data_IF_485542927328
#
_entry.id   IF_485542927328
#
_cell.length_a   1.000
_cell.length_b   1.000
_cell.length_c   1.000
_cell.angle_alpha   90.00
_cell.angle_beta   90.00
_cell.angle_gamma   90.00
#
_symmetry.space_group_name_H-M   'P 1'
#
loop_
_entity.id
_entity.type
_entity.pdbx_description
1 polymer ?
#
# COMPACT_ATOMS: atom_id res chain seq x y z
N UNK A 1 6.82 40.16 3.29
CA UNK A 1 7.58 38.56 2.52
C UNK A 1 6.94 37.85 2.19
N UNK A 2 6.07 37.33 2.63
CA UNK A 2 5.02 36.44 2.29
C UNK A 2 4.36 36.49 0.93
N UNK A 3 4.34 37.87 0.55
CA UNK A 3 3.76 38.15 -1.18
C UNK A 3 4.60 38.09 -1.96
N UNK A 4 6.04 38.09 -1.64
CA UNK A 4 6.82 37.89 -2.69
C UNK A 4 7.26 36.32 -2.74
N UNK A 5 7.02 35.52 -1.96
CA UNK A 5 7.38 33.98 -1.86
C UNK A 5 6.22 33.33 -2.71
N UNK A 6 4.74 34.23 -2.09
CA UNK A 6 3.32 34.00 -2.87
C UNK A 6 4.15 34.12 -4.64
N UNK A 7 3.66 34.65 -4.94
CA UNK A 7 4.24 35.06 -6.44
C UNK A 7 5.31 34.67 -7.21
N UNK A 8 6.42 34.30 -6.16
CA UNK A 8 7.69 33.66 -6.84
C UNK A 8 7.00 32.02 -6.99
N UNK A 9 6.04 31.37 -6.31
CA UNK A 9 5.85 30.10 -6.31
C UNK A 9 4.87 30.35 -7.43
N UNK A 10 3.78 30.87 -7.47
CA UNK A 10 3.07 31.00 -8.42
C UNK A 10 3.57 30.84 -9.92
N UNK A 11 4.83 31.44 -10.04
CA UNK A 11 5.50 32.08 -11.10
C UNK A 11 6.22 30.57 -11.52
N UNK A 12 6.72 29.66 -10.91
CA UNK A 12 7.50 28.78 -10.73
C UNK A 12 6.42 27.38 -10.96
N UNK A 13 5.22 27.67 -10.41
CA UNK A 13 3.98 26.71 -10.87
C UNK A 13 3.65 26.69 -12.35
N UNK A 14 3.47 28.00 -12.86
CA UNK A 14 2.83 28.60 -14.11
C UNK A 14 4.17 27.96 -15.52
N UNK A 15 5.08 27.77 -14.96
CA UNK A 15 6.04 27.19 -15.97
C UNK A 15 6.27 25.68 -15.97
N UNK A 16 5.67 25.00 -14.72
CA UNK A 16 5.76 23.40 -14.85
C UNK A 16 4.00 22.86 -15.19
N UNK A 17 3.29 23.45 -15.04
CA UNK A 17 1.76 23.72 -15.41
C UNK A 17 1.76 23.26 -17.03
N UNK A 18 0.96 22.31 -17.69
CA UNK A 18 0.44 23.01 -18.78
C UNK A 18 -0.32 23.51 -18.86
N UNK A 19 -0.52 24.24 -20.15
CA UNK A 19 -1.46 25.19 -20.75
C UNK A 19 -2.69 24.37 -21.39
N UNK A 20 -2.60 23.32 -21.72
CA UNK A 20 -3.52 22.35 -22.53
C UNK A 20 -4.00 21.65 -21.50
N UNK A 21 -5.84 21.72 -20.79
CA UNK A 21 -5.74 20.80 -20.13
C UNK A 21 -6.16 19.01 -21.07
N UNK A 22 -6.19 18.41 -20.31
CA UNK A 22 -6.86 16.66 -20.62
C UNK A 22 -7.81 16.57 -20.12
N UNK A 23 -8.68 16.56 -21.57
CA UNK A 23 -9.97 16.66 -21.08
C UNK A 23 -10.55 14.97 -20.45
N UNK A 24 -9.63 14.13 -21.18
CA UNK A 24 -9.91 13.02 -20.28
C UNK A 24 -9.31 12.53 -18.70
N UNK A 25 -8.39 13.38 -18.77
CA UNK A 25 -8.19 13.55 -16.96
C UNK A 25 -9.15 14.43 -15.77
N UNK A 26 -10.06 15.88 -17.13
CA UNK A 26 -10.89 16.15 -16.58
C UNK A 26 -12.31 15.12 -16.16
N UNK A 27 -12.88 14.50 -17.52
CA UNK A 27 -13.70 13.54 -17.12
C UNK A 27 -13.39 12.28 -15.56
N UNK A 28 -12.14 11.86 -16.08
CA UNK A 28 -11.85 11.36 -14.86
C UNK A 28 -12.05 11.59 -13.23
N UNK A 29 -11.69 12.49 -13.73
CA UNK A 29 -11.82 13.43 -11.65
C UNK A 29 -13.12 13.83 -11.74
N UNK A 30 -14.34 14.67 -12.73
CA UNK A 30 -15.51 14.28 -12.88
C UNK A 30 -16.07 13.22 -11.71
N UNK A 31 -15.69 11.82 -12.75
CA UNK A 31 -16.33 10.73 -12.18
C UNK A 31 -15.70 10.25 -10.96
N UNK A 32 -14.35 10.43 -10.77
CA UNK A 32 -14.22 10.30 -9.56
C UNK A 32 -14.91 10.93 -8.34
N UNK A 33 -14.97 12.44 -8.81
CA UNK A 33 -16.09 13.01 -7.51
C UNK A 33 -17.32 12.62 -7.64
N UNK A 34 -17.62 12.31 -8.36
CA UNK A 34 -19.21 11.82 -8.51
C UNK A 34 -19.19 10.62 -7.39
N UNK A 35 -18.31 9.53 -7.71
CA UNK A 35 -18.27 8.09 -7.36
C UNK A 35 -18.02 8.41 -5.68
N UNK A 36 -17.24 9.51 -5.48
CA UNK A 36 -16.75 9.94 -4.14
C UNK A 36 -17.53 10.18 -3.04
N UNK A 37 -18.69 11.05 -4.08
CA UNK A 37 -20.22 11.35 -2.91
C UNK A 37 -20.96 10.74 -3.07
N UNK A 38 -21.49 9.60 -3.65
CA UNK A 38 -22.47 8.88 -4.21
C UNK A 38 -22.16 7.43 -2.97
N UNK A 39 -21.24 6.64 -3.21
CA UNK A 39 -20.51 5.31 -2.24
C UNK A 39 -19.33 5.37 -1.34
N UNK A 40 -18.50 6.36 -1.72
CA UNK A 40 -17.13 6.10 -0.77
C UNK A 40 -17.58 5.82 0.59
N UNK A 41 -18.50 6.60 1.24
CA UNK A 41 -18.37 6.56 2.82
C UNK A 41 -18.87 4.90 3.15
N UNK A 42 -19.57 4.54 2.41
CA UNK A 42 -20.32 2.88 2.43
C UNK A 42 -19.18 1.91 2.13
N UNK A 43 -18.72 2.28 1.15
CA UNK A 43 -16.95 1.46 0.85
C UNK A 43 -16.11 1.79 1.83
N UNK A 44 -16.07 2.79 2.01
CA UNK A 44 -14.87 2.77 3.41
C UNK A 44 -15.41 2.19 4.80
N UNK A 45 -16.83 2.62 4.76
CA UNK A 45 -16.70 1.64 5.74
C UNK A 45 -17.12 -0.22 6.04
N UNK A 46 -17.51 -0.44 5.17
CA UNK A 46 -17.01 -1.83 4.26
C UNK A 46 -15.28 -2.22 4.40
N UNK A 47 -14.68 -1.42 4.00
CA UNK A 47 -13.43 -1.43 4.05
C UNK A 47 -12.53 -1.59 5.27
N UNK A 48 -13.17 -0.22 6.00
CA UNK A 48 -12.96 -0.46 7.61
C UNK A 48 -12.91 -1.61 8.39
N UNK A 49 -14.10 -2.40 7.76
CA UNK A 49 -14.59 -3.78 9.12
C UNK A 49 -13.49 -4.63 8.22
N UNK A 50 -13.21 -5.00 6.93
CA UNK A 50 -12.40 -5.86 6.55
C UNK A 50 -11.28 -5.66 6.90
N UNK A 51 -10.62 -4.43 7.31
CA UNK A 51 -8.70 -4.06 7.79
C UNK A 51 -8.97 -4.23 9.19
N UNK A 52 -9.76 -4.65 9.72
CA UNK A 52 -10.14 -4.70 11.43
C UNK A 52 -10.00 -6.29 11.58
N UNK A 53 -10.24 -6.78 10.91
CA UNK A 53 -11.08 -8.31 10.13
C UNK A 53 -9.22 -9.11 9.74
N UNK A 54 -8.83 -8.43 9.44
CA UNK A 54 -7.47 -8.64 8.77
C UNK A 54 -6.51 -8.30 9.40
N UNK A 55 -6.36 -7.55 10.26
CA UNK A 55 -5.51 -7.39 11.51
C UNK A 55 -5.61 -8.31 12.70
N UNK A 56 -6.90 -8.20 13.03
CA UNK A 56 -7.34 -9.67 13.87
C UNK A 56 -6.26 -10.96 13.62
N UNK A 57 -6.60 -11.38 12.31
CA UNK A 57 -6.07 -12.62 11.40
C UNK A 57 -4.38 -12.54 11.60
N UNK A 58 -3.85 -11.20 11.59
CA UNK A 58 -2.32 -11.16 11.46
C UNK A 58 -2.12 -11.28 12.93
N UNK A 59 -2.79 -10.67 13.81
CA UNK A 59 -2.39 -10.87 14.94
C UNK A 59 -2.36 -12.53 15.83
N UNK A 60 -3.73 -13.21 15.09
CA UNK A 60 -3.59 -14.30 15.53
C UNK A 60 -2.32 -15.20 14.87
N UNK A 61 -1.75 -14.82 13.51
CA UNK A 61 -0.29 -15.60 12.91
C UNK A 61 0.91 -14.67 14.12
N UNK A 62 0.75 -14.03 14.76
CA UNK A 62 2.14 -13.09 15.24
C UNK A 62 2.85 -12.55 14.50
N UNK A 63 1.78 -11.42 13.84
CA UNK A 63 2.40 -10.90 12.74
C UNK A 63 1.82 -9.24 13.75
N UNK A 64 2.79 -9.14 13.99
CA UNK A 64 2.15 -7.08 14.39
C UNK A 64 1.81 -6.81 13.39
N UNK A 65 0.70 -5.67 13.80
CA UNK A 65 0.63 -4.59 12.60
C UNK A 65 0.90 -3.17 13.48
N UNK A 66 1.92 -2.44 12.86
CA UNK A 66 2.25 -1.07 13.13
C UNK A 66 1.13 0.43 12.83
N UNK A 67 0.60 0.83 13.94
CA UNK A 67 -0.39 1.63 14.04
C UNK A 67 0.17 3.15 13.31
N UNK A 68 -0.61 3.26 12.46
CA UNK A 68 -0.75 4.96 11.93
C UNK A 68 -1.82 4.95 11.43
N UNK A 69 -1.73 6.84 11.08
CA UNK A 69 -3.15 7.49 10.62
C UNK A 69 -3.96 7.32 10.22
N UNK A 70 -3.78 6.20 8.92
CA UNK A 70 -3.91 5.91 7.67
C UNK A 70 -5.03 4.47 7.85
N UNK A 71 -5.89 4.56 8.28
CA UNK A 71 -6.04 2.97 8.78
C UNK A 71 -5.97 2.11 7.21
N UNK A 72 -6.22 2.69 5.62
CA UNK A 72 -6.29 2.07 4.71
C UNK A 72 -4.64 1.35 4.31
N UNK A 73 -3.79 1.72 5.16
CA UNK A 73 -2.38 1.22 5.23
C UNK A 73 -2.13 0.15 6.34
N UNK A 74 -1.61 -0.98 6.22
CA UNK A 74 -1.26 -1.76 7.08
C UNK A 74 0.09 -2.21 7.02
N UNK A 75 0.56 -1.37 7.77
CA UNK A 75 1.91 -1.93 8.14
C UNK A 75 2.54 -3.02 8.98
N UNK A 76 2.83 -4.25 8.65
CA UNK A 76 3.52 -5.68 8.76
C UNK A 76 4.41 -5.69 9.41
N UNK A 77 4.77 -5.66 10.57
CA UNK A 77 6.59 -6.08 10.90
C UNK A 77 6.83 -7.36 11.22
N UNK A 78 7.45 -8.02 10.00
CA UNK A 78 8.14 -9.40 9.78
C UNK A 78 9.39 -9.65 10.90
N UNK A 79 9.56 -8.64 11.43
CA UNK A 79 11.19 -9.19 12.74
C UNK A 79 11.09 -10.45 13.88
N UNK A 80 9.26 -10.79 14.01
CA UNK A 80 9.38 -11.57 15.34
C UNK A 80 9.61 -12.70 13.77
N UNK A 81 9.19 -13.18 13.25
CA UNK A 81 9.03 -14.10 12.19
C UNK A 81 10.82 -14.43 11.95
N UNK A 82 11.55 -13.36 12.15
CA UNK A 82 13.11 -13.24 11.41
C UNK A 82 12.80 -13.57 10.00
N UNK A 83 12.13 -12.91 9.19
CA UNK A 83 11.74 -12.67 7.79
C UNK A 83 12.23 -11.45 7.65
N UNK A 84 12.74 -11.43 6.80
CA UNK A 84 13.33 -10.06 5.81
C UNK A 84 11.74 -9.23 4.99
N UNK A 85 11.32 -7.99 5.08
CA UNK A 85 10.17 -7.53 4.45
C UNK A 85 10.13 -7.76 3.01
N UNK A 86 11.85 -7.93 2.41
CA UNK A 86 11.91 -8.48 0.83
C UNK A 86 11.53 -9.72 0.66
N UNK A 87 11.81 -10.32 1.23
CA UNK A 87 11.54 -11.71 1.12
C UNK A 87 9.86 -12.02 1.03
N UNK A 88 9.13 -11.78 2.14
CA UNK A 88 7.43 -11.19 2.48
C UNK A 88 6.99 -11.01 1.05
N UNK A 89 7.53 -9.75 0.56
CA UNK A 89 7.27 -8.83 -0.25
C UNK A 89 7.51 -9.79 -1.61
N UNK A 90 7.97 -10.36 -1.87
CA UNK A 90 8.10 -11.26 -3.34
C UNK A 90 7.36 -12.18 -3.16
N UNK A 91 7.56 -12.89 -1.70
CA UNK A 91 6.61 -13.94 -1.67
C UNK A 91 5.45 -13.48 -1.90
N UNK A 92 4.00 -12.35 -1.74
CA UNK A 92 3.22 -11.78 -1.64
C UNK A 92 3.40 -11.85 -3.18
N UNK A 93 3.78 -11.16 -3.92
CA UNK A 93 4.20 -11.08 -5.78
C UNK A 93 3.75 -12.25 -6.37
N UNK A 94 4.28 -14.05 -5.96
CA UNK A 94 4.31 -14.57 -6.42
C UNK A 94 2.75 -15.16 -6.30
N UNK A 95 2.33 -14.32 -5.47
CA UNK A 95 0.76 -14.48 -5.36
C UNK A 95 -0.32 -13.95 -5.54
N UNK A 96 -0.03 -13.17 -6.54
CA UNK A 96 -0.27 -11.91 -7.47
C UNK A 96 -0.89 -11.28 -6.14
N UNK A 97 -0.21 -11.02 -5.31
CA UNK A 97 -0.51 -9.82 -3.99
C UNK A 97 0.79 -8.68 -4.34
N UNK A 98 0.49 -7.35 -4.53
CA UNK A 98 0.89 -6.47 -4.80
C UNK A 98 1.17 -5.45 -3.78
N UNK A 99 1.99 -5.80 -2.72
CA UNK A 99 2.10 -4.83 -1.69
C UNK A 99 2.86 -2.95 -2.12
N UNK A 100 2.58 -1.91 -1.54
CA UNK A 100 3.14 -1.01 -2.00
C UNK A 100 4.64 -0.72 -1.73
N UNK A 101 5.37 -1.38 -0.52
CA UNK A 101 6.99 -0.83 -0.87
C UNK A 101 7.49 -2.20 0.51
N UNK A 102 8.32 -2.25 1.05
CA UNK A 102 9.27 -3.12 1.83
C UNK A 102 10.13 -2.01 2.35
N UNK A 103 10.95 -2.05 3.56
CA UNK A 103 11.53 -1.46 4.32
C UNK A 103 12.10 -2.41 5.55
N UNK A 104 13.51 -3.36 5.57
CA UNK A 104 13.87 -3.79 6.70
C UNK A 104 12.65 -5.03 6.45
N UNK A 105 12.23 -5.11 7.88
CA UNK A 105 11.83 -6.33 7.97
C UNK A 105 10.15 -5.91 8.00
N UNK A 106 9.71 -4.75 7.23
CA UNK A 106 8.49 -4.13 7.33
C UNK A 106 8.23 -4.37 5.56
N UNK A 107 6.83 -4.68 5.98
CA UNK A 107 5.80 -4.75 4.66
C UNK A 107 4.67 -3.77 4.43
N UNK A 108 4.53 -3.14 3.61
CA UNK A 108 2.99 -1.94 3.52
C UNK A 108 2.72 -2.45 2.33
N UNK A 109 0.77 -2.83 2.77
CA UNK A 109 -0.22 -2.98 2.04
C UNK A 109 -0.86 -1.95 2.07
N UNK A 110 -1.25 -1.52 1.54
CA UNK A 110 -2.34 -0.12 0.23
C UNK A 110 -3.44 -0.72 0.06
N UNK A 111 -4.57 -0.46 0.84
CA UNK A 111 -5.84 -0.83 0.10
C UNK A 111 -6.46 0.50 0.20
N UNK A 112 -7.73 0.34 -1.18
CA UNK A 112 -8.68 1.13 -1.42
C UNK A 112 -10.14 1.15 -1.47
N UNK A 113 -10.44 1.56 -1.93
CA UNK A 113 -12.55 1.51 -1.96
C UNK A 113 -12.44 0.96 -2.84
N UNK A 114 -11.82 0.22 -3.82
CA UNK A 114 -12.03 -1.43 -4.40
C UNK A 114 -11.29 -1.81 -4.39
N UNK A 115 -11.11 -2.33 -3.06
CA UNK A 115 -10.74 -3.76 -2.53
C UNK A 115 -11.91 -4.14 -2.05
N UNK A 116 -11.95 -5.32 -1.62
CA UNK A 116 -13.04 -5.76 -1.20
C UNK A 116 -12.62 -6.97 -0.26
N UNK A 117 -13.82 -7.79 0.66
CA UNK A 117 -13.15 -8.72 1.23
C UNK A 117 -13.04 -10.12 0.58
N UNK A 118 -12.53 -10.15 -0.45
CA UNK A 118 -11.75 -11.21 -1.37
C UNK A 118 -10.24 -10.94 -1.03
N UNK A 119 -10.19 -9.43 -1.78
CA UNK A 119 -8.65 -9.14 -1.31
C UNK A 119 -8.19 -9.63 0.11
N UNK A 120 -8.90 -9.13 0.80
CA UNK A 120 -8.36 -8.88 2.10
C UNK A 120 -7.87 -10.67 2.79
N UNK A 121 -8.95 -11.55 1.79
CA UNK A 121 -9.03 -12.93 2.41
C UNK A 121 -7.50 -13.27 2.20
N UNK A 122 -7.07 -13.19 0.23
CA UNK A 122 -6.18 -13.30 -0.35
C UNK A 122 -5.05 -13.05 0.22
N UNK A 123 -4.42 -12.11 1.01
CA UNK A 123 -3.90 -11.64 1.82
C UNK A 123 -3.53 -12.50 3.16
N UNK A 124 -4.85 -12.72 3.80
CA UNK A 124 -4.61 -13.59 5.16
C UNK A 124 -4.50 -15.31 4.83
N UNK A 125 -5.21 -15.94 3.55
CA UNK A 125 -4.52 -16.72 3.35
C UNK A 125 -3.31 -17.02 2.65
N UNK A 126 -2.54 -15.99 2.09
CA UNK A 126 -1.24 -16.08 1.81
C UNK A 126 -0.29 -15.81 2.94
N UNK A 127 -0.52 -15.09 4.10
CA UNK A 127 0.07 -15.19 5.18
C UNK A 127 0.51 -16.08 6.31
N UNK A 128 -1.21 -16.65 6.23
CA UNK A 128 -1.49 -18.18 7.09
C UNK A 128 -0.37 -19.17 6.58
N UNK A 129 -0.24 -19.38 5.36
CA UNK A 129 0.63 -20.35 3.99
C UNK A 129 1.90 -19.83 4.77
N UNK A 130 2.32 -18.72 4.77
CA UNK A 130 3.70 -18.09 5.02
C UNK A 130 4.22 -18.46 6.06
N UNK A 131 3.37 -18.44 7.50
CA UNK A 131 3.40 -18.79 8.93
C UNK A 131 3.46 -20.28 8.74
N UNK A 132 3.56 -21.11 8.02
CA UNK A 132 3.24 -22.28 8.21
C UNK A 132 4.79 -23.23 7.70
N UNK A 133 5.11 -22.97 6.52
CA UNK A 133 6.70 -22.60 5.53
C UNK A 133 7.31 -21.39 6.16
N UNK A 134 7.15 -21.21 7.72
CA UNK A 134 8.60 -19.92 7.64
C UNK A 134 10.35 -20.02 6.77
N UNK A 135 10.43 -19.51 6.13
CA UNK A 135 11.93 -19.61 5.51
C UNK A 135 12.74 -19.24 6.60
N UNK A 136 14.04 -20.24 6.73
CA UNK A 136 14.92 -20.11 7.80
C UNK A 136 15.74 -18.48 7.84
N UNK A 137 15.52 -17.91 9.46
CA UNK A 137 15.85 -16.74 9.81
C UNK A 137 17.01 -16.29 8.49
N UNK A 138 16.88 -15.39 8.14
CA UNK A 138 17.68 -14.55 7.47
C UNK A 138 18.37 -13.29 8.26
N UNK A 139 19.86 -13.24 8.66
CA UNK A 139 20.15 -11.84 9.36
C UNK A 139 20.21 -11.21 8.41
N UNK A 140 19.30 -10.12 9.07
CA UNK A 140 18.95 -8.63 8.22
C UNK A 140 20.16 -8.61 7.96
N UNK A 141 20.42 -7.95 6.69
CA UNK A 141 21.19 -7.29 5.82
C UNK A 141 20.40 -5.80 5.29
N UNK A 142 21.37 -4.84 5.94
CA UNK A 142 21.35 -3.48 6.05
C UNK A 142 20.62 -3.14 5.37
N UNK A 143 20.32 -2.01 5.52
CA UNK A 143 18.92 -0.81 4.88
C UNK A 143 19.81 -0.85 2.94
N UNK A 144 19.14 -1.25 2.08
CA UNK A 144 19.71 -0.87 0.82
C UNK A 144 18.84 0.21 0.77
N UNK A 145 19.01 1.26 -0.48
CA UNK A 145 17.91 2.11 -1.15
C UNK A 145 16.72 1.54 -1.67
N UNK A 146 15.47 1.97 -1.91
CA UNK A 146 14.37 1.28 -2.14
C UNK A 146 14.77 1.37 -3.73
N UNK A 147 14.34 0.07 -4.25
CA UNK A 147 14.27 -0.33 -5.59
C UNK A 147 12.83 -0.65 -5.70
N UNK A 148 12.04 0.27 -6.50
CA UNK A 148 10.77 -0.14 -7.33
C UNK A 148 10.81 -1.56 -8.20
N UNK A 149 10.39 -2.62 -8.26
CA UNK A 149 10.22 -3.96 -8.92
C UNK A 149 10.19 -3.45 -10.42
N UNK A 150 11.01 -3.58 -11.45
CA UNK A 150 10.92 -3.19 -12.53
C UNK A 150 10.24 -4.51 -13.08
N UNK A 151 9.72 -3.35 -14.46
CA UNK A 151 8.58 -4.81 -15.31
C UNK A 151 9.12 -6.10 -15.88
N UNK A 152 10.21 -6.30 -15.62
CA UNK A 152 11.01 -7.81 -15.89
C UNK A 152 10.74 -8.35 -15.13
N UNK A 153 10.63 -8.45 -13.86
CA UNK A 153 10.20 -8.98 -12.41
C UNK A 153 9.13 -9.43 -12.63
N UNK A 154 8.01 -9.02 -13.55
CA UNK A 154 6.55 -9.81 -13.21
C UNK A 154 6.22 -10.49 -14.67
N UNK A 155 7.24 -10.50 -15.43
CA UNK A 155 7.26 -11.85 -16.50
C UNK A 155 7.48 -13.52 -15.88
N UNK A 156 6.98 -13.88 -14.58
CA UNK A 156 7.19 -15.28 -14.69
C UNK A 156 5.41 -15.87 -14.37
#
# INVERSE_FOLDING_TARGET
NSDILADELKKKMNMLCTTSPSYILLAGLDRAIAYCGERAQKRLAELYYWLLVLKFRLALLDVPVLENDDFTRIVMDMSVWGVSGKAVFEYLCKKNIFSEMYCDDKVVLLFSMKNDRWDVRRVINAMSRLSKNKPPKEKASGTGPFEYPTKEQNQL
#
